data_IF_958977964782
#
_entry.id   IF_958977964782
#
_cell.length_a   1.000
_cell.length_b   1.000
_cell.length_c   1.000
_cell.angle_alpha   90.00
_cell.angle_beta   90.00
_cell.angle_gamma   90.00
#
_symmetry.space_group_name_H-M   'P 1'
#
loop_
_entity.id
_entity.type
_entity.pdbx_description
1 polymer ?
#
# COMPACT_ATOMS: atom_id res chain seq x y z
N UNK A 1 7.49 -13.80 3.22
CA UNK A 1 6.76 -14.40 3.97
C UNK A 1 5.34 -14.57 3.73
N UNK A 2 4.24 -15.32 4.54
CA UNK A 2 2.97 -15.72 4.63
C UNK A 2 2.62 -14.69 5.56
N UNK A 3 1.25 -14.26 4.74
CA UNK A 3 0.22 -13.17 5.41
C UNK A 3 -0.92 -14.00 4.55
N UNK A 4 -1.93 -14.34 5.33
CA UNK A 4 -3.54 -14.50 5.05
C UNK A 4 -3.38 -15.61 3.94
N UNK A 5 -2.44 -16.62 3.92
CA UNK A 5 -2.21 -18.14 2.92
C UNK A 5 -1.62 -17.19 1.84
N UNK A 6 -1.20 -15.66 1.60
CA UNK A 6 -0.48 -15.64 0.58
C UNK A 6 0.96 -15.23 1.16
N UNK A 7 1.88 -15.56 -0.22
CA UNK A 7 3.16 -15.63 0.21
C UNK A 7 3.94 -14.23 -0.65
N UNK A 8 4.56 -13.23 0.26
CA UNK A 8 5.07 -12.12 -0.35
C UNK A 8 6.07 -12.03 -0.34
N UNK A 9 6.64 -11.51 -1.31
CA UNK A 9 8.67 -11.27 -1.18
C UNK A 9 8.33 -9.74 -0.65
N UNK A 10 8.85 -9.53 1.02
CA UNK A 10 8.86 -8.34 1.16
C UNK A 10 10.24 -7.40 1.33
N UNK A 11 10.82 -7.87 1.15
CA UNK A 11 12.62 -7.32 1.22
C UNK A 11 13.57 -8.32 0.25
N UNK A 12 14.25 -7.48 -0.64
CA UNK A 12 15.35 -8.23 -1.09
C UNK A 12 16.68 -7.80 -0.15
N UNK A 13 17.80 -8.63 -0.49
CA UNK A 13 19.02 -8.41 0.01
C UNK A 13 20.10 -8.34 -1.08
N UNK A 14 21.14 -7.48 -1.54
CA UNK A 14 21.29 -6.42 -0.63
C UNK A 14 20.01 -5.39 -0.88
N UNK A 15 19.53 -4.24 -0.19
CA UNK A 15 18.95 -2.95 -0.75
C UNK A 15 20.14 -1.87 -0.70
N UNK A 16 19.29 -1.38 -2.08
CA UNK A 16 20.29 0.41 -1.57
C UNK A 16 18.85 1.61 -1.93
N UNK A 17 19.18 2.35 -1.82
CA UNK A 17 17.77 3.41 -2.56
C UNK A 17 17.89 3.18 -3.84
N UNK A 18 16.48 2.79 -4.38
CA UNK A 18 16.39 2.71 -5.81
C UNK A 18 16.31 1.23 -6.01
N UNK A 19 16.07 0.97 -4.89
CA UNK A 19 16.15 -0.89 -5.31
C UNK A 19 14.93 -1.04 -5.20
N UNK A 20 14.62 -1.91 -6.17
CA UNK A 20 12.87 -2.36 -6.65
C UNK A 20 12.73 -3.50 -7.19
N UNK A 21 11.75 -4.08 -6.38
CA UNK A 21 11.35 -5.56 -7.05
C UNK A 21 9.60 -5.69 -6.97
N UNK A 22 9.17 -7.21 -7.83
CA UNK A 22 7.90 -7.16 -7.83
C UNK A 22 7.94 -8.42 -6.54
N UNK A 23 7.40 -7.64 -5.14
CA UNK A 23 7.07 -8.20 -4.24
C UNK A 23 5.64 -9.16 -3.84
N UNK A 24 4.77 -9.21 -5.30
CA UNK A 24 4.14 -9.90 -5.52
C UNK A 24 4.31 -11.62 -6.31
N UNK A 25 5.35 -11.52 -6.41
CA UNK A 25 5.93 -12.71 -7.76
C UNK A 25 5.00 -14.11 -7.68
N UNK A 26 4.42 -14.25 -6.19
CA UNK A 26 3.86 -15.36 -6.19
C UNK A 26 2.16 -15.41 -6.11
N UNK A 27 1.69 -14.11 -6.52
CA UNK A 27 0.59 -13.91 -6.60
C UNK A 27 -0.30 -13.42 -8.10
N UNK A 28 -1.49 -14.22 -7.87
CA UNK A 28 -1.55 -13.67 -9.29
C UNK A 28 -2.82 -12.18 -9.17
N UNK A 29 -2.30 -11.53 -10.11
CA UNK A 29 -2.79 -10.30 -10.17
C UNK A 29 -4.42 -9.99 -10.69
N UNK A 30 -4.60 -10.73 -10.97
CA UNK A 30 -5.56 -10.89 -11.31
C UNK A 30 -7.17 -11.06 -10.07
N UNK A 31 -6.34 -11.79 -8.80
CA UNK A 31 -6.83 -12.15 -8.32
C UNK A 31 -7.88 -11.60 -7.32
N UNK A 32 -9.24 -11.70 -6.92
CA UNK A 32 -10.29 -10.78 -6.24
C UNK A 32 -10.62 -11.86 -5.05
N UNK A 33 -10.64 -10.37 -4.25
CA UNK A 33 -10.46 -10.67 -2.69
C UNK A 33 -12.31 -10.01 -2.59
N UNK A 34 -13.02 -10.83 -1.15
CA UNK A 34 -14.07 -10.38 -0.74
C UNK A 34 -13.79 -9.09 0.55
N UNK A 35 -14.59 -8.07 0.01
CA UNK A 35 -14.56 -6.93 1.29
C UNK A 35 -15.76 -6.64 1.52
N UNK A 36 -16.39 -6.68 2.63
CA UNK A 36 -17.99 -6.66 2.67
C UNK A 36 -18.85 -6.69 1.34
N UNK A 37 -18.87 -7.52 0.82
CA UNK A 37 -19.60 -7.97 -0.10
C UNK A 37 -19.34 -7.54 -1.40
N UNK A 38 -18.28 -6.99 -1.51
CA UNK A 38 -17.89 -6.54 -2.83
C UNK A 38 -16.40 -7.00 -2.75
N UNK A 39 -16.26 -7.33 -4.34
CA UNK A 39 -15.00 -8.18 -5.08
C UNK A 39 -13.92 -7.07 -5.55
N UNK A 40 -12.87 -6.85 -5.03
CA UNK A 40 -11.96 -5.85 -5.31
C UNK A 40 -10.57 -6.86 -6.13
N UNK A 41 -9.52 -6.26 -6.64
CA UNK A 41 -8.30 -6.81 -6.99
C UNK A 41 -7.09 -6.04 -6.02
N UNK A 42 -6.33 -6.47 -5.22
CA UNK A 42 -5.88 -5.45 -4.36
C UNK A 42 -4.27 -5.57 -4.49
N UNK A 43 -4.16 -6.60 -5.44
CA UNK A 43 -2.76 -7.08 -6.38
C UNK A 43 -2.18 -6.56 -7.19
N UNK A 44 -3.21 -5.45 -8.12
CA UNK A 44 -3.00 -5.32 -9.40
C UNK A 44 -2.07 -4.57 -9.22
N UNK A 45 -1.18 -4.63 -10.23
CA UNK A 45 0.23 -3.37 -10.83
C UNK A 45 0.94 -2.90 -9.22
N UNK A 46 1.30 -3.67 -8.80
CA UNK A 46 1.85 -3.52 -7.32
C UNK A 46 3.70 -3.86 -7.95
N UNK A 47 4.81 -2.51 -7.68
CA UNK A 47 6.01 -2.63 -7.88
C UNK A 47 6.71 -1.76 -6.91
N UNK A 48 7.24 -3.05 -6.01
CA UNK A 48 8.08 -2.24 -4.56
C UNK A 48 9.24 -1.69 -5.01
N UNK A 49 9.34 -0.06 -4.12
CA UNK A 49 10.29 0.51 -4.30
C UNK A 49 10.67 1.04 -2.41
N UNK A 50 12.22 1.37 -2.95
CA UNK A 50 12.68 1.59 -1.97
C UNK A 50 12.72 2.75 -1.69
N UNK A 51 11.94 3.42 -0.61
CA UNK A 51 12.18 5.24 -0.65
C UNK A 51 13.16 5.70 0.35
N UNK A 52 13.72 4.99 1.35
CA UNK A 52 14.89 5.54 2.46
C UNK A 52 15.41 4.36 2.65
N UNK A 53 16.48 4.33 3.50
CA UNK A 53 17.54 3.45 3.98
C UNK A 53 17.99 4.23 5.39
N UNK A 54 17.96 3.59 6.41
CA UNK A 54 18.92 4.05 7.67
C UNK A 54 18.55 5.38 7.95
N UNK A 55 17.60 6.10 7.78
CA UNK A 55 16.77 7.17 8.29
C UNK A 55 16.19 7.26 9.66
N UNK A 56 16.17 8.04 10.60
CA UNK A 56 15.62 8.43 11.60
C UNK A 56 14.31 8.75 11.72
N UNK A 57 13.59 8.22 11.71
CA UNK A 57 11.79 8.53 12.16
C UNK A 57 11.17 8.51 13.25
N UNK A 58 10.17 9.38 13.46
CA UNK A 58 9.48 8.90 14.42
C UNK A 58 7.88 8.68 14.13
N UNK A 59 7.67 7.92 14.24
CA UNK A 59 6.27 6.81 14.84
C UNK A 59 5.59 7.19 16.10
N UNK A 60 4.09 7.70 15.61
CA UNK A 60 3.26 8.28 17.26
C UNK A 60 4.62 8.69 18.44
N UNK A 61 4.33 8.19 19.16
CA UNK A 61 5.35 9.00 20.60
C UNK A 61 6.59 7.68 20.53
N UNK A 62 7.14 6.98 19.50
CA UNK A 62 8.03 6.52 19.68
C UNK A 62 9.36 7.41 18.31
N UNK A 63 10.50 7.23 19.23
CA UNK A 63 11.62 7.73 17.83
C UNK A 63 12.66 6.34 17.78
N UNK A 64 12.99 6.43 16.28
CA UNK A 64 13.90 5.30 15.80
C UNK A 64 14.82 5.68 15.11
N UNK A 65 15.82 5.55 15.35
CA UNK A 65 17.37 5.54 15.09
C UNK A 65 18.12 5.38 13.52
N UNK A 66 17.04 4.30 12.81
CA UNK A 66 17.33 3.88 11.47
C UNK A 66 15.73 2.83 11.05
N UNK A 67 15.48 3.48 10.08
CA UNK A 67 13.91 3.02 9.90
C UNK A 67 14.87 2.90 8.02
N UNK A 68 13.65 1.93 7.40
CA UNK A 68 13.39 1.35 5.84
C UNK A 68 12.16 2.14 5.28
N UNK A 69 11.84 2.55 4.79
CA UNK A 69 10.13 3.28 4.39
C UNK A 69 10.52 2.49 2.22
N UNK A 70 9.40 1.72 2.40
CA UNK A 70 9.42 0.79 0.65
C UNK A 70 7.70 1.66 0.92
N UNK A 71 7.69 2.12 -0.21
CA UNK A 71 6.26 2.18 -1.25
C UNK A 71 6.09 0.98 -1.72
N UNK A 72 5.39 0.00 -1.80
CA UNK A 72 4.27 -1.43 -2.14
C UNK A 72 3.88 -1.22 -3.13
N UNK A 73 3.20 0.09 -3.53
CA UNK A 73 2.01 0.25 -4.56
C UNK A 73 1.93 1.91 -4.73
N UNK A 74 1.78 2.37 -5.54
CA UNK A 74 1.19 3.89 -6.04
C UNK A 74 0.82 3.76 -6.99
N UNK A 75 -0.02 3.08 -7.76
CA UNK A 75 -1.28 3.48 -8.82
C UNK A 75 -2.50 4.14 -8.85
N UNK A 76 -2.24 4.77 -9.69
CA UNK A 76 -3.42 5.74 -9.64
C UNK A 76 -4.26 5.76 -10.99
N UNK A 77 -5.29 5.55 -11.28
CA UNK A 77 -6.44 5.84 -12.40
C UNK A 77 -7.33 6.68 -11.97
N UNK A 78 -8.49 6.89 -13.12
CA UNK A 78 -9.78 7.62 -12.84
C UNK A 78 -10.76 6.85 -12.30
N UNK A 79 -10.63 5.16 -11.85
CA UNK A 79 -11.64 4.03 -11.42
C UNK A 79 -10.65 3.61 -10.19
N UNK A 80 -9.67 3.50 -10.21
CA UNK A 80 -8.84 2.55 -9.52
C UNK A 80 -7.23 3.43 -8.69
N UNK A 81 -7.36 3.22 -7.22
CA UNK A 81 -6.58 3.57 -6.51
C UNK A 81 -6.11 2.79 -6.15
N UNK A 82 -4.44 1.94 -5.99
CA UNK A 82 -3.58 1.45 -5.16
C UNK A 82 -2.33 1.66 -4.49
N UNK A 83 -2.10 2.09 -3.42
CA UNK A 83 -1.73 2.40 -2.49
C UNK A 83 -0.71 1.94 -1.21
N UNK A 84 0.26 1.20 -1.20
CA UNK A 84 0.53 0.46 -0.44
C UNK A 84 2.15 1.07 0.33
N UNK A 85 1.86 1.59 1.60
CA UNK A 85 3.43 2.18 1.56
C UNK A 85 3.63 1.36 3.28
N UNK A 86 4.95 1.04 3.81
CA UNK A 86 5.58 0.73 4.97
C UNK A 86 6.82 1.36 5.77
N UNK A 87 6.87 1.01 6.46
CA UNK A 87 7.61 1.72 7.34
C UNK A 87 8.49 0.59 8.46
N UNK A 88 9.65 0.20 8.13
CA UNK A 88 10.78 -0.92 9.16
C UNK A 88 11.25 0.09 10.36
N UNK A 89 10.97 -0.50 11.53
CA UNK A 89 12.57 -0.02 11.97
C UNK A 89 13.51 -1.38 12.24
N UNK A 90 14.36 -0.49 12.23
CA UNK A 90 15.87 -1.70 12.61
C UNK A 90 15.80 -2.62 13.84
N UNK A 91 15.79 -3.39 14.05
CA UNK A 91 15.38 -4.37 15.26
C UNK A 91 13.73 -4.65 15.65
N UNK A 92 13.21 -3.66 15.37
CA UNK A 92 11.58 -4.01 15.41
C UNK A 92 10.73 -4.40 14.86
N UNK A 93 11.31 -3.99 13.51
CA UNK A 93 10.41 -4.56 11.95
C UNK A 93 9.06 -3.57 11.90
N UNK A 94 7.69 -4.03 11.77
CA UNK A 94 7.07 -3.54 11.12
C UNK A 94 6.66 -2.19 11.89
N UNK A 95 7.06 -1.24 11.77
CA UNK A 95 5.87 0.29 12.94
C UNK A 95 4.84 1.32 12.20
N UNK A 96 5.02 1.46 10.79
CA UNK A 96 3.79 2.01 9.89
C UNK A 96 3.61 1.13 8.57
N UNK A 97 2.22 1.44 8.60
CA UNK A 97 2.11 0.81 7.17
C UNK A 97 0.46 1.99 6.57
N UNK A 98 0.35 2.18 5.61
CA UNK A 98 -1.02 2.90 4.88
C UNK A 98 -0.39 2.13 3.85
N UNK A 99 -2.26 1.99 3.50
CA UNK A 99 -2.48 1.06 2.16
C UNK A 99 -3.98 2.06 1.96
N UNK A 100 -4.55 1.91 0.68
CA UNK A 100 -5.62 2.00 -0.09
C UNK A 100 -5.67 1.27 -0.96
N UNK A 101 -6.90 1.09 -0.73
CA UNK A 101 -7.23 -0.15 -1.96
C UNK A 101 -8.80 0.06 -2.50
N UNK A 102 -8.90 0.95 -3.31
CA UNK A 102 -10.00 1.59 -3.56
C UNK A 102 -10.98 1.75 -4.91
N UNK A 103 -11.79 1.52 -5.37
CA UNK A 103 -12.46 1.18 -6.74
C UNK A 103 -13.48 2.29 -7.14
N UNK A 104 -13.89 2.84 -7.98
CA UNK A 104 -14.66 3.87 -8.63
C UNK A 104 -15.08 3.81 -9.53
N UNK A 105 -16.77 3.88 -9.85
CA UNK A 105 -17.36 3.96 -11.26
C UNK A 105 -17.74 5.48 -11.06
N UNK A 106 -18.07 6.03 -10.12
CA UNK A 106 -18.16 7.90 -10.49
C UNK A 106 -18.05 8.52 -11.84
N UNK A 107 -16.87 8.10 -12.32
CA UNK A 107 -16.60 8.72 -13.52
C UNK A 107 -17.34 8.51 -14.76
N UNK A 108 -17.87 6.92 -14.42
CA UNK A 108 -18.35 6.41 -15.68
C UNK A 108 -19.75 6.83 -15.73
N UNK A 109 -19.95 7.98 -15.30
CA UNK A 109 -21.47 8.60 -16.00
C UNK A 109 -21.49 9.28 -17.67
N UNK A 110 -22.81 9.67 -18.02
CA UNK A 110 -22.91 10.36 -18.90
C UNK A 110 -23.56 11.70 -18.96
N UNK A 111 -23.27 12.83 -19.04
CA UNK A 111 -21.56 13.11 -19.17
C UNK A 111 -21.10 12.74 -17.85
N UNK A 112 -20.09 12.51 -17.66
CA UNK A 112 -19.13 12.61 -16.43
C UNK A 112 -19.29 13.37 -16.01
N UNK A 113 -19.57 12.97 -14.61
CA UNK A 113 -19.21 14.53 -13.62
C UNK A 113 -17.94 15.32 -13.69
N UNK A 114 -17.84 16.97 -13.55
CA UNK A 114 -17.20 18.03 -13.69
C UNK A 114 -15.40 17.73 -12.84
N UNK A 115 -15.75 17.25 -11.56
CA UNK A 115 -14.83 16.96 -10.58
C UNK A 115 -14.00 15.49 -10.36
N UNK A 116 -14.74 14.77 -11.43
CA UNK A 116 -14.44 13.07 -11.71
C UNK A 116 -12.55 12.96 -11.79
N UNK A 117 -11.73 13.69 -12.02
CA UNK A 117 -10.82 13.68 -12.32
C UNK A 117 -10.33 14.18 -10.87
N UNK A 118 -10.69 14.95 -10.16
CA UNK A 118 -9.97 16.67 -8.82
C UNK A 118 -10.42 15.74 -7.54
N UNK A 119 -11.69 15.10 -7.45
CA UNK A 119 -12.56 15.10 -6.55
C UNK A 119 -11.29 13.93 -5.58
N UNK A 120 -11.29 13.76 -4.44
CA UNK A 120 -10.66 13.39 -3.23
C UNK A 120 -10.97 11.69 -3.43
N UNK A 121 -10.08 10.62 -3.18
CA UNK A 121 -10.38 9.28 -3.44
C UNK A 121 -11.51 9.01 -2.01
N UNK A 122 -10.68 9.62 -0.62
CA UNK A 122 -11.61 9.40 0.23
C UNK A 122 -13.56 9.75 -0.04
N UNK A 123 -14.18 10.67 -1.41
CA UNK A 123 -14.55 11.09 -1.60
C UNK A 123 -15.65 10.50 -2.65
N UNK A 124 -14.90 9.84 -3.55
CA UNK A 124 -14.60 8.90 -4.60
C UNK A 124 -14.84 7.65 -4.70
N UNK A 125 -14.12 6.96 -3.74
CA UNK A 125 -14.03 5.36 -3.79
C UNK A 125 -15.76 5.08 -3.36
N UNK A 126 -16.11 3.71 -4.21
CA UNK A 126 -17.54 3.38 -3.77
C UNK A 126 -16.75 2.05 -3.37
N UNK A 127 -15.89 0.83 -3.77
CA UNK A 127 -15.41 0.03 -2.82
C UNK A 127 -13.72 -0.10 -2.39
N UNK A 128 -13.72 -0.84 -1.51
CA UNK A 128 -12.70 -0.57 -1.06
C UNK A 128 -11.85 -0.99 0.42
N UNK A 129 -11.00 -0.64 1.05
CA UNK A 129 -10.54 0.40 2.27
C UNK A 129 -9.53 1.12 2.39
N UNK A 130 -9.43 1.55 3.24
CA UNK A 130 -8.34 2.41 3.67
C UNK A 130 -7.79 1.65 4.91
N UNK A 131 -6.84 0.88 5.35
CA UNK A 131 -5.88 0.59 6.33
C UNK A 131 -4.52 1.51 6.99
N UNK A 132 -4.70 1.86 8.29
CA UNK A 132 -3.57 2.66 8.66
C UNK A 132 -2.75 1.90 10.13
N UNK A 133 -2.07 1.11 10.08
CA UNK A 133 -1.18 0.68 11.02
C UNK A 133 -0.34 1.40 11.60
N UNK A 134 -0.27 1.61 12.97
CA UNK A 134 0.82 2.21 13.94
C UNK A 134 1.39 1.42 15.46
N UNK A 135 2.64 1.18 15.22
CA UNK A 135 3.07 0.64 16.64
C UNK A 135 2.71 1.42 17.67
N UNK A 136 1.68 0.76 18.36
CA UNK A 136 1.29 0.59 19.39
C UNK A 136 2.35 0.79 20.86
N UNK A 137 3.25 -0.21 20.88
CA UNK A 137 4.20 -0.73 22.38
C UNK A 137 4.78 -1.59 21.32
N UNK A 138 6.65 -1.11 21.80
CA UNK A 138 7.49 -2.45 21.63
C UNK A 138 8.38 -2.73 22.93
N UNK A 139 9.59 -3.23 23.06
CA UNK A 139 10.16 -3.96 23.69
C UNK A 139 11.34 -3.07 24.01
#
# INVERSE_FOLDING_TARGET
RTEDNLRFLKMVFPMDRRSEWDGNVWIDDSREIEIAGERIRPFSNWYYEVDSIDVPAVVNSFAFDSTLLITEADDNNIIERRLSRVRYAKHVGLVWREQWILDSQYCNQVPPPVDCETRPWELKAEKGYILRQTLIEHN
#
